data_IF_491242296458
#
_entry.id   IF_491242296458
#
_cell.length_a   1.000
_cell.length_b   1.000
_cell.length_c   1.000
_cell.angle_alpha   90.00
_cell.angle_beta   90.00
_cell.angle_gamma   90.00
#
_symmetry.space_group_name_H-M   'P 1'
#
loop_
_entity.id
_entity.type
_entity.pdbx_description
1 polymer ?
#
# COMPACT_ATOMS: atom_id res chain seq x y z
N UNK A 1 -7.85 -2.52 -15.55
CA UNK A 1 -7.10 -3.68 -15.47
C UNK A 1 -5.93 -3.55 -14.55
N UNK A 2 -6.07 -4.35 -13.29
CA UNK A 2 -4.77 -4.06 -12.27
C UNK A 2 -3.52 -4.76 -12.59
N UNK A 3 -2.52 -3.81 -12.39
CA UNK A 3 -1.18 -4.30 -13.04
C UNK A 3 -0.93 -5.06 -11.51
N UNK A 4 -0.18 -5.85 -11.25
CA UNK A 4 0.28 -6.97 -10.67
C UNK A 4 1.36 -6.41 -9.65
N UNK A 5 1.17 -5.86 -8.36
CA UNK A 5 2.62 -5.42 -7.78
C UNK A 5 3.67 -5.71 -7.13
N UNK A 6 3.59 -7.48 -7.18
CA UNK A 6 4.31 -8.07 -6.99
C UNK A 6 5.61 -7.74 -6.00
N UNK A 7 4.98 -8.01 -4.80
CA UNK A 7 5.48 -6.99 -4.08
C UNK A 7 6.67 -8.09 -2.79
N UNK A 8 7.32 -8.08 -2.19
CA UNK A 8 8.16 -8.40 -1.00
C UNK A 8 8.73 -8.29 0.04
N UNK A 9 7.33 -9.21 0.87
CA UNK A 9 7.57 -8.87 2.32
C UNK A 9 8.40 -9.39 2.89
N UNK A 10 9.58 -10.30 2.74
CA UNK A 10 10.82 -11.02 3.21
C UNK A 10 12.03 -9.86 2.75
N UNK A 11 11.54 -9.10 1.83
CA UNK A 11 13.00 -8.25 1.62
C UNK A 11 12.46 -6.53 2.62
N UNK A 12 13.32 -6.89 3.43
CA UNK A 12 13.59 -5.72 4.79
C UNK A 12 13.86 -4.16 3.82
N UNK A 13 15.33 -4.74 2.95
CA UNK A 13 15.46 -3.63 2.52
C UNK A 13 14.62 -2.81 1.38
N UNK A 14 13.61 -3.44 0.86
CA UNK A 14 12.31 -2.88 0.02
C UNK A 14 11.87 -2.06 1.12
N UNK A 15 11.12 -2.54 1.82
CA UNK A 15 10.65 -2.06 3.19
C UNK A 15 11.20 -1.00 3.41
N UNK A 16 12.16 -0.67 4.16
CA UNK A 16 13.03 0.43 3.89
C UNK A 16 13.36 1.65 2.78
N UNK A 17 13.60 1.01 1.67
CA UNK A 17 13.55 1.97 0.84
C UNK A 17 11.79 2.42 0.52
N UNK A 18 10.92 1.80 0.26
CA UNK A 18 9.21 2.03 0.62
C UNK A 18 8.79 2.87 2.09
N UNK A 19 9.63 2.51 3.26
CA UNK A 19 9.41 3.65 3.96
C UNK A 19 9.67 5.06 4.07
N UNK A 20 11.15 5.06 3.57
CA UNK A 20 11.49 6.39 2.77
C UNK A 20 10.53 7.54 2.58
N UNK A 21 10.08 6.54 1.07
CA UNK A 21 9.33 7.39 0.07
C UNK A 21 7.85 7.26 0.81
N UNK A 22 6.96 6.79 1.75
CA UNK A 22 6.57 6.83 2.17
C UNK A 22 6.95 8.29 3.09
N UNK A 23 7.51 8.27 3.98
CA UNK A 23 7.75 9.92 4.98
C UNK A 23 8.31 10.99 4.05
N UNK A 24 8.39 10.82 3.27
CA UNK A 24 9.31 12.00 2.31
C UNK A 24 7.95 12.84 1.41
N UNK A 25 6.95 11.73 0.62
CA UNK A 25 6.00 11.76 -0.30
C UNK A 25 4.55 11.83 0.42
N UNK A 26 4.29 11.19 1.66
CA UNK A 26 2.90 10.89 1.76
C UNK A 26 2.74 11.43 3.18
N UNK A 27 3.56 11.24 3.93
CA UNK A 27 3.61 11.42 5.74
C UNK A 27 3.59 12.83 6.03
N UNK A 28 3.39 13.27 4.90
CA UNK A 28 2.94 15.28 5.31
C UNK A 28 1.43 15.23 4.74
N UNK A 29 0.52 14.11 4.52
CA UNK A 29 -0.72 14.60 4.18
C UNK A 29 -1.79 13.46 4.92
N UNK A 30 -0.82 11.87 4.90
CA UNK A 30 -1.01 11.01 5.47
C UNK A 30 -0.90 10.56 6.67
N UNK A 31 -1.44 10.08 7.33
CA UNK A 31 -1.13 8.84 8.99
C UNK A 31 -0.96 8.04 8.29
N UNK A 32 -0.23 6.98 9.45
CA UNK A 32 0.06 5.83 9.83
C UNK A 32 -0.43 5.79 11.59
N UNK A 33 -1.49 6.03 11.62
CA UNK A 33 -1.62 6.49 13.21
C UNK A 33 -1.30 5.34 13.79
N UNK A 34 -1.99 3.82 13.54
CA UNK A 34 -1.49 2.41 14.12
C UNK A 34 -0.25 1.91 13.78
N UNK A 35 1.16 2.56 13.39
CA UNK A 35 2.15 2.22 13.05
C UNK A 35 2.82 3.01 14.24
N UNK A 36 4.10 2.85 15.06
CA UNK A 36 4.73 2.91 15.85
C UNK A 36 6.66 3.22 15.44
N UNK A 37 7.29 4.42 15.40
CA UNK A 37 8.12 4.31 14.89
C UNK A 37 9.51 3.08 15.26
N UNK A 38 8.78 2.45 16.84
CA UNK A 38 10.03 2.11 17.24
C UNK A 38 9.74 0.30 17.05
N UNK A 39 7.91 -0.04 16.29
CA UNK A 39 8.37 -1.24 15.84
C UNK A 39 8.91 -1.24 14.77
N UNK A 40 8.61 -0.33 13.81
CA UNK A 40 9.31 -0.27 12.00
C UNK A 40 10.89 -0.36 12.49
N UNK A 41 11.68 0.57 13.57
CA UNK A 41 13.33 -0.03 14.18
C UNK A 41 13.08 -1.37 14.08
N UNK A 42 12.31 -2.18 15.22
CA UNK A 42 12.36 -3.88 15.60
C UNK A 42 12.35 -4.39 14.58
N UNK A 43 11.51 -4.44 13.75
CA UNK A 43 11.26 -5.35 12.58
C UNK A 43 12.10 -5.03 11.32
N UNK A 44 12.40 -4.03 11.15
CA UNK A 44 13.35 -3.41 9.92
C UNK A 44 15.18 -3.55 10.42
N UNK A 45 15.51 -3.88 11.79
CA UNK A 45 16.96 -4.18 12.68
C UNK A 45 17.62 -2.53 12.05
N UNK A 46 16.80 -1.52 11.99
CA UNK A 46 17.35 -0.19 12.15
C UNK A 46 17.80 0.35 14.19
N UNK A 47 18.56 1.25 14.11
CA UNK A 47 18.95 1.57 15.11
C UNK A 47 17.87 2.95 15.57
N UNK A 48 17.74 3.60 16.75
CA UNK A 48 16.77 4.19 16.76
C UNK A 48 17.56 5.50 15.98
N UNK A 49 18.65 5.91 15.99
CA UNK A 49 19.27 6.74 14.99
C UNK A 49 18.89 6.99 13.96
N UNK A 50 19.41 5.82 13.47
CA UNK A 50 18.75 5.52 11.62
C UNK A 50 17.20 5.72 11.84
N UNK A 51 16.07 5.64 12.31
CA UNK A 51 14.79 5.93 12.33
C UNK A 51 14.76 7.48 12.58
N UNK A 52 15.09 8.15 13.86
CA UNK A 52 14.97 9.22 13.86
C UNK A 52 15.47 10.05 12.53
N UNK A 53 16.80 10.27 12.42
CA UNK A 53 17.14 11.10 10.91
C UNK A 53 16.88 10.39 9.80
N UNK A 54 15.97 9.11 9.08
CA UNK A 54 15.24 9.22 8.09
C UNK A 54 13.91 8.92 7.97
N UNK A 55 13.52 9.28 8.98
CA UNK A 55 12.02 8.54 8.95
C UNK A 55 11.47 9.75 9.99
N UNK A 56 12.04 10.43 10.97
CA UNK A 56 11.31 11.11 11.72
C UNK A 56 11.56 12.39 11.22
N UNK A 57 11.08 13.26 10.21
CA UNK A 57 10.90 14.93 9.56
C UNK A 57 10.25 15.64 11.11
N UNK A 58 9.21 15.66 11.89
CA UNK A 58 8.67 16.63 12.71
C UNK A 58 9.19 16.66 13.99
N UNK A 59 9.99 15.99 14.56
CA UNK A 59 10.42 16.39 15.62
C UNK A 59 9.62 15.39 16.68
N UNK A 60 9.34 14.35 15.94
CA UNK A 60 8.41 13.34 16.92
C UNK A 60 9.42 12.49 17.54
N UNK A 61 8.91 11.85 18.59
CA UNK A 61 9.63 10.91 19.30
C UNK A 61 9.50 9.08 19.06
N UNK A 62 10.64 8.85 18.61
CA UNK A 62 10.44 7.37 18.16
C UNK A 62 9.56 6.41 19.05
N UNK A 63 8.80 6.83 20.12
CA UNK A 63 7.86 5.49 20.88
C UNK A 63 6.39 6.28 20.29
N UNK A 64 6.41 7.01 19.24
CA UNK A 64 5.22 8.05 19.16
C UNK A 64 4.66 7.06 17.64
N UNK A 65 2.86 7.49 16.77
CA UNK A 65 2.57 7.02 15.71
C UNK A 65 3.19 8.31 14.79
N UNK A 66 2.67 7.48 13.44
CA UNK A 66 3.13 8.79 12.54
C UNK A 66 2.08 9.05 12.46
N UNK A 67 1.52 10.68 12.86
CA UNK A 67 0.36 11.22 12.78
C UNK A 67 0.67 12.42 11.86
N UNK A 68 -0.19 13.40 11.16
CA UNK A 68 -0.32 14.22 10.29
C UNK A 68 -0.61 15.43 11.47
N UNK A 69 -0.39 16.57 11.16
CA UNK A 69 -1.12 17.53 11.63
C UNK A 69 -2.59 18.19 11.06
N UNK A 70 -2.28 17.89 10.01
CA UNK A 70 -4.03 17.99 9.42
C UNK A 70 -4.92 17.25 9.80
N UNK A 71 -6.25 18.14 10.14
CA UNK A 71 -7.55 17.72 10.42
C UNK A 71 -8.39 17.82 9.43
N UNK A 72 -9.75 17.15 9.44
CA UNK A 72 -10.51 16.30 8.46
C UNK A 72 -11.17 18.22 7.92
N UNK A 73 -11.44 19.19 8.71
CA UNK A 73 -12.00 20.09 8.17
C UNK A 73 -11.09 20.82 7.18
N UNK A 74 -9.92 20.85 7.46
CA UNK A 74 -8.83 21.91 6.42
C UNK A 74 -8.34 20.45 5.19
N UNK A 75 -8.55 19.17 5.80
CA UNK A 75 -8.19 18.30 4.55
C UNK A 75 -9.52 18.14 3.45
N UNK A 76 -10.87 18.56 3.64
CA UNK A 76 -12.21 19.05 2.88
C UNK A 76 -11.81 20.24 1.70
N UNK A 77 -11.36 21.40 2.97
CA UNK A 77 -11.53 22.53 2.34
C UNK A 77 -9.73 23.00 1.23
N UNK A 78 -9.24 21.87 1.52
CA UNK A 78 -8.10 21.90 0.69
C UNK A 78 -8.27 20.86 -0.36
N UNK A 79 -8.72 19.42 -0.29
CA UNK A 79 -8.35 18.44 -1.26
C UNK A 79 -10.13 17.79 -1.63
N UNK A 80 -11.20 18.73 -1.17
CA UNK A 80 -12.36 18.51 -1.22
C UNK A 80 -13.04 17.24 -0.43
N UNK A 81 -12.07 16.50 0.14
CA UNK A 81 -12.60 15.03 1.12
C UNK A 81 -11.76 15.02 2.24
N UNK A 82 -12.09 14.58 3.24
CA UNK A 82 -10.87 13.75 4.38
C UNK A 82 -9.98 12.83 4.08
N UNK A 83 -8.82 12.96 4.12
CA UNK A 83 -7.32 12.75 3.78
C UNK A 83 -7.41 11.00 4.87
N UNK A 84 -7.16 10.15 4.17
CA UNK A 84 -7.41 8.82 4.83
C UNK A 84 -6.52 8.64 5.60
N UNK A 85 -6.01 7.55 6.50
CA UNK A 85 -5.26 7.19 7.27
C UNK A 85 -4.87 6.23 6.12
N UNK A 86 -3.14 5.58 6.06
CA UNK A 86 -2.69 4.75 5.36
C UNK A 86 -2.56 3.29 6.30
N UNK A 87 -2.91 3.13 7.96
CA UNK A 87 -2.25 2.45 8.28
C UNK A 87 -2.50 0.99 8.04
N UNK A 88 -3.80 0.46 7.59
CA UNK A 88 -4.89 -0.87 7.14
C UNK A 88 -4.90 -0.37 5.18
N UNK A 89 -4.61 0.54 4.70
CA UNK A 89 -4.92 0.85 3.10
C UNK A 89 -4.59 -0.34 2.75
N UNK A 90 -3.69 -1.26 2.45
CA UNK A 90 -2.86 -2.15 1.77
C UNK A 90 -4.39 -3.51 2.32
N UNK A 91 -4.87 -3.08 3.04
CA UNK A 91 -5.49 -4.57 3.45
C UNK A 91 -7.01 -4.23 2.40
N UNK A 92 -7.60 -2.34 2.76
CA UNK A 92 -8.90 -2.14 2.15
C UNK A 92 -9.20 -2.44 0.77
N UNK A 93 -8.00 -2.00 -0.27
CA UNK A 93 -7.71 -1.90 -1.25
C UNK A 93 -6.97 -2.83 -2.18
N UNK A 94 -6.19 -3.60 -1.53
CA UNK A 94 -5.68 -4.77 -2.19
C UNK A 94 -4.04 -3.74 -2.37
N UNK A 95 -3.03 -4.42 -2.93
CA UNK A 95 -1.60 -4.41 -3.36
C UNK A 95 -1.66 -3.84 -4.51
N UNK A 96 -1.85 -4.60 -6.02
CA UNK A 96 -2.26 -4.18 -7.62
C UNK A 96 -2.62 -3.32 -7.28
N UNK A 97 -4.10 -2.91 -6.60
CA UNK A 97 -5.23 -1.63 -6.47
C UNK A 97 -4.09 -0.42 -6.48
N UNK A 98 -3.23 -0.51 -5.27
CA UNK A 98 -2.52 0.95 -4.83
C UNK A 98 -1.51 1.33 -5.58
N UNK A 99 -0.66 0.32 -6.59
CA UNK A 99 0.16 -0.28 -7.40
C UNK A 99 0.11 0.70 -8.44
N UNK A 100 -0.99 0.06 -9.05
CA UNK A 100 -1.68 0.28 -10.26
C UNK A 100 -2.49 1.82 -9.79
N UNK A 101 -2.42 2.34 -9.07
CA UNK A 101 -3.41 3.79 -8.57
C UNK A 101 -1.94 5.19 -8.75
N UNK A 102 -0.73 4.65 -7.82
CA UNK A 102 -0.07 5.11 -8.32
C UNK A 102 1.06 5.69 -9.15
N UNK A 103 0.35 4.46 -10.30
CA UNK A 103 1.40 4.80 -11.71
C UNK A 103 0.30 5.21 -12.99
N UNK A 104 -0.50 5.62 -12.01
CA UNK A 104 -1.74 5.86 -13.31
C UNK A 104 -2.18 7.23 -13.31
N UNK A 105 -1.96 8.10 -12.62
CA UNK A 105 -1.45 9.50 -12.38
C UNK A 105 -1.94 9.91 -13.64
N UNK A 106 -2.65 10.92 -14.54
CA UNK A 106 -2.49 11.34 -15.76
C UNK A 106 -2.74 12.90 -15.98
N UNK A 107 -2.08 13.93 -17.03
CA UNK A 107 -2.73 15.17 -16.86
C UNK A 107 -4.15 15.40 -17.24
N UNK A 108 -5.05 16.27 -16.41
CA UNK A 108 -6.52 16.55 -16.73
C UNK A 108 -6.74 17.96 -15.88
N UNK A 109 -6.73 18.47 -16.96
CA UNK A 109 -6.49 20.27 -16.76
C UNK A 109 -7.79 20.96 -15.72
N UNK A 110 -9.26 20.11 -16.06
CA UNK A 110 -10.59 20.45 -15.89
C UNK A 110 -10.10 19.92 -13.81
N UNK A 111 -9.46 19.23 -13.70
CA UNK A 111 -9.23 18.87 -12.12
C UNK A 111 -8.33 20.00 -11.14
N UNK A 112 -9.01 20.49 -10.00
CA UNK A 112 -8.16 21.36 -9.29
C UNK A 112 -6.87 20.88 -9.24
N UNK A 113 -5.99 20.19 -9.28
CA UNK A 113 -4.65 20.07 -9.17
C UNK A 113 -4.17 19.38 -10.74
N UNK A 114 -4.83 20.03 -11.65
CA UNK A 114 -4.30 19.41 -12.68
C UNK A 114 -4.28 17.75 -13.08
N UNK A 115 -4.76 17.13 -12.91
CA UNK A 115 -4.07 15.59 -12.92
C UNK A 115 -5.56 15.23 -12.34
N UNK A 116 -5.96 13.80 -12.62
CA UNK A 116 -6.78 12.39 -12.53
C UNK A 116 -5.70 10.81 -13.17
N UNK A 117 -6.92 9.74 -12.64
CA UNK A 117 -6.50 8.90 -12.33
C UNK A 117 -7.55 7.57 -13.19
N UNK A 118 -6.60 6.74 -13.37
CA UNK A 118 -7.45 5.83 -14.36
C UNK A 118 -8.27 4.59 -13.65
N UNK A 119 -7.83 4.74 -12.56
CA UNK A 119 -8.30 3.41 -11.12
C UNK A 119 -9.36 4.54 -10.50
N UNK A 120 -9.10 5.85 -9.98
CA UNK A 120 -9.70 6.15 -9.12
C UNK A 120 -10.42 7.79 -9.75
N UNK A 121 -11.29 7.85 -10.86
CA UNK A 121 -11.89 8.69 -11.27
C UNK A 121 -12.60 9.82 -9.77
N UNK A 122 -11.75 11.01 -10.63
CA UNK A 122 -12.18 12.19 -10.00
C UNK A 122 -11.30 12.25 -8.85
N UNK A 123 -10.27 12.09 -8.72
CA UNK A 123 -9.55 12.14 -7.20
C UNK A 123 -9.22 13.35 -7.32
N UNK A 124 -9.14 13.44 -6.02
CA UNK A 124 -8.42 15.16 -4.74
C UNK A 124 -7.61 14.77 -4.54
N UNK A 125 -6.83 13.93 -4.51
CA UNK A 125 -5.31 13.78 -4.06
C UNK A 125 -4.74 14.51 -5.46
N UNK A 126 -3.63 15.11 -5.69
CA UNK A 126 -2.26 15.36 -6.23
C UNK A 126 -1.50 14.41 -6.91
N UNK A 127 -1.00 14.71 -7.82
CA UNK A 127 -0.08 13.45 -8.27
C UNK A 127 1.19 13.67 -7.25
N UNK A 128 1.62 13.11 -6.03
CA UNK A 128 2.64 13.76 -4.90
C UNK A 128 3.83 12.99 -5.44
N UNK A 129 4.17 11.72 -6.66
CA UNK A 129 5.38 11.59 -7.16
C UNK A 129 5.27 12.04 -8.37
N UNK A 130 5.10 13.48 -8.70
CA UNK A 130 5.02 13.49 -9.85
C UNK A 130 6.34 13.99 -10.49
N UNK A 131 7.30 14.41 -9.78
CA UNK A 131 9.00 14.83 -10.09
C UNK A 131 9.88 13.45 -9.87
N UNK A 132 9.26 11.86 -9.61
CA UNK A 132 9.53 10.75 -10.04
C UNK A 132 9.42 10.17 -11.41
N UNK A 133 7.87 10.54 -11.17
CA UNK A 133 7.41 9.80 -12.70
C UNK A 133 7.46 10.26 -14.15
N UNK A 134 7.41 12.03 -13.81
CA UNK A 134 7.10 12.96 -15.17
C UNK A 134 5.55 12.92 -14.93
N UNK A 135 5.17 13.99 -15.90
CA UNK A 135 3.83 14.08 -16.35
C UNK A 135 3.11 12.72 -17.67
N UNK A 136 1.64 12.26 -17.94
CA UNK A 136 1.89 11.74 -18.70
C UNK A 136 0.03 12.22 -19.40
N UNK A 137 0.10 11.72 -20.65
CA UNK A 137 -1.35 11.52 -20.85
C UNK A 137 -2.04 10.36 -21.15
N UNK A 138 -3.51 10.35 -20.88
CA UNK A 138 -3.87 8.61 -21.39
C UNK A 138 -4.12 8.84 -23.11
N UNK A 139 -3.91 7.74 -23.14
CA UNK A 139 -4.15 7.31 -24.71
C UNK A 139 -5.75 6.25 -24.45
N UNK A 140 -6.61 7.29 -25.17
CA UNK A 140 -7.89 6.67 -25.71
C UNK A 140 -8.25 5.85 -26.43
N UNK A 141 -8.77 4.97 -26.26
CA UNK A 141 -9.53 3.73 -27.06
C UNK A 141 -10.73 3.61 -27.26
N UNK A 142 -11.76 3.44 -28.43
CA UNK A 142 -12.97 2.98 -28.54
C UNK A 142 -13.17 1.75 -28.18
N UNK A 143 -14.13 1.14 -27.20
CA UNK A 143 -14.16 -0.33 -27.11
C UNK A 143 -15.75 -0.35 -27.34
N UNK A 144 -16.14 -1.15 -28.18
CA UNK A 144 -17.33 -1.39 -28.57
C UNK A 144 -18.28 -3.02 -28.40
N UNK A 145 -18.84 -2.55 -27.16
CA UNK A 145 -19.36 -3.77 -26.26
C UNK A 145 -20.30 -4.79 -27.39
N UNK A 146 -20.52 -6.08 -26.89
CA UNK A 146 -21.20 -7.01 -27.98
C UNK A 146 -22.60 -6.40 -28.43
N UNK A 147 -23.15 -5.17 -27.64
CA UNK A 147 -24.51 -4.67 -27.49
C UNK A 147 -24.20 -3.39 -28.42
N UNK A 148 -23.64 -3.03 -29.29
CA UNK A 148 -23.25 -2.11 -30.02
C UNK A 148 -22.74 -0.42 -29.55
N UNK A 149 -22.47 -0.73 -28.14
CA UNK A 149 -22.48 0.88 -27.46
C UNK A 149 -21.02 0.83 -27.58
N UNK A 150 -20.06 1.98 -28.37
CA UNK A 150 -19.18 2.47 -28.05
C UNK A 150 -18.75 3.41 -26.80
N UNK A 151 -17.42 2.98 -26.20
CA UNK A 151 -17.43 3.38 -24.93
C UNK A 151 -16.12 3.99 -25.02
N UNK A 152 -15.04 5.17 -24.79
CA UNK A 152 -14.39 5.14 -24.37
C UNK A 152 -13.03 4.49 -23.22
N UNK A 153 -12.19 4.47 -23.31
CA UNK A 153 -11.29 3.60 -22.03
C UNK A 153 -10.01 4.05 -22.62
N UNK A 154 -9.27 3.95 -21.13
CA UNK A 154 -7.46 4.26 -21.44
C UNK A 154 -7.23 2.91 -21.61
N UNK A 155 -6.52 2.49 -22.61
CA UNK A 155 -5.23 2.01 -22.89
C UNK A 155 -4.43 1.69 -22.01
N UNK A 156 -3.50 2.83 -22.16
CA UNK A 156 -2.05 3.15 -21.94
C UNK A 156 -2.11 4.79 -21.47
N UNK A 157 -0.24 5.01 -21.40
CA UNK A 157 0.21 6.41 -21.11
C UNK A 157 1.02 6.80 -22.34
N UNK A 158 1.16 8.10 -22.76
CA UNK A 158 2.32 8.69 -23.27
C UNK A 158 3.03 9.71 -21.92
N UNK A 159 4.25 9.21 -21.85
CA UNK A 159 4.78 10.37 -21.07
C UNK A 159 5.07 11.04 -22.19
N UNK A 160 4.84 12.95 -21.39
CA UNK A 160 5.06 14.32 -21.78
C UNK A 160 6.13 15.07 -21.33
N UNK A 161 6.10 14.69 -20.51
CA UNK A 161 7.31 15.46 -19.02
C UNK A 161 8.19 14.42 -18.55
N UNK A 162 9.78 14.34 -18.79
CA UNK A 162 9.97 13.37 -17.73
C UNK A 162 10.33 13.40 -16.72
N UNK A 163 10.46 12.90 -15.95
CA UNK A 163 10.73 12.51 -14.17
C UNK A 163 12.50 12.30 -14.20
N UNK A 164 12.33 12.64 -12.81
CA UNK A 164 14.03 11.76 -11.65
C UNK A 164 14.06 10.13 -12.67
N UNK A 165 13.18 9.40 -12.42
CA UNK A 165 13.16 8.21 -12.64
C UNK A 165 13.28 7.53 -14.20
N UNK A 166 13.64 6.66 -14.30
CA UNK A 166 12.76 6.33 -15.47
C UNK A 166 11.66 5.08 -15.71
N UNK A 167 11.11 4.63 -16.33
CA UNK A 167 9.54 4.00 -15.94
C UNK A 167 9.65 2.42 -15.40
N UNK A 168 11.06 1.68 -15.31
CA UNK A 168 11.14 0.80 -14.26
C UNK A 168 11.37 0.99 -12.92
N UNK A 169 12.41 1.84 -12.92
CA UNK A 169 12.92 2.87 -11.47
C UNK A 169 11.75 3.14 -10.76
N UNK A 170 10.53 3.72 -11.70
CA UNK A 170 9.68 4.58 -10.84
C UNK A 170 8.69 3.59 -10.68
N UNK A 171 8.55 2.07 -11.53
CA UNK A 171 8.04 0.59 -11.40
C UNK A 171 8.33 0.06 -9.62
N UNK A 172 9.43 0.42 -9.59
CA UNK A 172 10.31 -0.63 -8.58
C UNK A 172 9.88 0.64 -7.38
N UNK A 173 10.51 1.28 -7.58
CA UNK A 173 10.24 2.30 -5.94
C UNK A 173 8.38 2.38 -5.79
N UNK A 174 7.51 2.45 -6.32
CA UNK A 174 6.26 2.16 -6.30
C UNK A 174 5.79 0.59 -5.91
N UNK A 175 6.09 0.09 -6.20
CA UNK A 175 6.72 -1.61 -5.84
C UNK A 175 7.28 -1.28 -4.21
N UNK A 176 7.91 -0.84 -3.74
CA UNK A 176 8.57 -0.85 -2.33
C UNK A 176 7.44 0.07 -1.51
N UNK A 177 7.19 1.22 -1.91
CA UNK A 177 6.33 1.75 -1.20
C UNK A 177 5.04 1.17 -1.05
N UNK A 178 4.25 0.36 -1.75
CA UNK A 178 3.17 -0.74 -2.12
C UNK A 178 3.69 -2.10 -1.17
N UNK A 179 4.98 -2.49 -0.59
CA UNK A 179 5.24 -3.18 -0.11
C UNK A 179 5.15 -2.85 1.21
N UNK A 180 5.93 -1.49 1.82
CA UNK A 180 5.75 -1.03 2.69
C UNK A 180 4.49 -0.65 3.36
N UNK A 181 3.63 -0.11 2.52
CA UNK A 181 2.23 -0.49 2.59
C UNK A 181 1.23 -1.82 3.05
N UNK A 182 1.68 -2.97 2.60
CA UNK A 182 1.21 -3.91 3.12
C UNK A 182 2.00 -4.04 4.28
N UNK A 183 2.98 -3.88 4.52
CA UNK A 183 4.09 -4.19 6.11
C UNK A 183 3.20 -3.36 6.91
N UNK A 184 2.66 -2.13 6.97
CA UNK A 184 1.93 -1.73 7.76
C UNK A 184 0.86 -2.39 8.21
N UNK A 185 -0.61 -2.67 7.26
CA UNK A 185 -1.52 -3.45 7.22
C UNK A 185 -1.31 -4.66 8.10
N UNK A 186 -0.16 -5.15 8.15
CA UNK A 186 0.26 -6.70 8.54
C UNK A 186 1.19 -6.77 9.11
N UNK A 187 2.28 -6.02 10.22
CA UNK A 187 3.17 -6.18 10.09
C UNK A 187 4.01 -7.71 10.72
N UNK A 188 2.89 -8.59 11.20
CA UNK A 188 3.23 -9.99 11.74
C UNK A 188 2.85 -10.63 10.70
N UNK A 189 2.44 -10.46 9.35
CA UNK A 189 2.61 -11.57 8.47
C UNK A 189 3.66 -12.74 8.01
N UNK A 190 4.61 -12.48 7.74
CA UNK A 190 5.81 -13.38 8.47
C UNK A 190 5.91 -14.37 9.23
N UNK A 191 5.58 -13.57 10.51
CA UNK A 191 5.82 -14.32 11.80
C UNK A 191 4.33 -15.58 11.94
N UNK A 192 3.28 -15.15 11.90
CA UNK A 192 2.12 -16.07 11.36
C UNK A 192 2.05 -16.48 10.57
N UNK A 193 2.47 -16.74 9.54
CA UNK A 193 2.45 -17.26 8.61
C UNK A 193 3.76 -18.79 8.51
N UNK A 194 4.73 -18.33 9.24
CA UNK A 194 6.07 -19.42 9.65
C UNK A 194 5.45 -20.15 11.03
N UNK A 195 4.23 -19.59 12.08
CA UNK A 195 3.62 -20.23 13.03
C UNK A 195 2.80 -21.11 12.83
N UNK A 196 2.04 -20.55 11.80
CA UNK A 196 0.58 -21.13 11.37
C UNK A 196 0.82 -22.68 11.03
N UNK A 197 2.34 -22.76 10.31
CA UNK A 197 2.59 -24.22 9.73
C UNK A 197 2.53 -25.23 11.05
N UNK A 198 3.07 -25.01 12.10
CA UNK A 198 3.47 -25.51 13.23
C UNK A 198 1.77 -25.53 14.06
N UNK A 199 0.86 -24.98 14.13
CA UNK A 199 -0.34 -24.57 14.68
C UNK A 199 -1.00 -25.67 13.90
N UNK A 200 -0.75 -25.55 12.90
CA UNK A 200 -1.81 -26.63 11.78
C UNK A 200 -0.85 -27.89 11.64
N UNK A 201 0.19 -28.49 12.27
CA UNK A 201 0.98 -30.18 12.39
C UNK A 201 0.20 -30.01 13.46
N UNK A 202 0.30 -29.69 14.94
CA UNK A 202 0.02 -29.85 15.96
C UNK A 202 -1.82 -30.05 16.18
N UNK A 203 -2.41 -29.14 15.50
CA UNK A 203 -3.90 -29.84 15.21
C UNK A 203 -4.18 -30.80 14.86
N UNK A 204 -3.42 -31.28 13.74
CA UNK A 204 -3.47 -32.63 12.97
C UNK A 204 -2.99 -33.53 13.87
N UNK A 205 -2.13 -33.62 14.49
CA UNK A 205 -1.99 -34.69 15.31
C UNK A 205 -2.51 -34.85 16.29
N UNK A 206 -3.16 -33.83 17.19
CA UNK A 206 -4.48 -33.79 18.27
C UNK A 206 -5.47 -34.14 17.96
N UNK A 207 -6.16 -33.51 16.49
CA UNK A 207 -7.03 -34.38 15.82
C UNK A 207 -7.42 -36.02 15.49
N UNK A 208 -5.73 -36.67 15.35
CA UNK A 208 -6.05 -38.22 15.55
C UNK A 208 -6.21 -38.92 16.89
N UNK A 209 -5.50 -38.06 18.28
CA UNK A 209 -5.90 -39.02 19.50
C UNK A 209 -7.10 -37.90 19.94
N UNK A 210 -8.21 -37.11 19.59
CA UNK A 210 -9.31 -36.66 19.73
C UNK A 210 -9.95 -37.77 18.98
N UNK A 211 -9.73 -38.80 17.35
CA UNK A 211 -10.50 -39.53 17.04
C UNK A 211 -10.41 -40.70 17.99
N UNK A 212 -9.10 -41.38 18.46
CA UNK A 212 -8.96 -42.26 19.03
C UNK A 212 -9.47 -42.38 20.31
N UNK A 213 -9.77 -41.17 21.01
CA UNK A 213 -10.36 -41.01 22.35
C UNK A 213 -12.02 -41.29 22.06
N UNK A 214 -12.80 -40.58 21.18
CA UNK A 214 -14.15 -40.61 20.45
C UNK A 214 -14.12 -42.14 20.21
N UNK A 215 -13.16 -42.38 19.96
CA UNK A 215 -13.29 -44.06 19.41
C UNK A 215 -13.73 -45.15 20.84
N UNK A 216 -12.23 -44.83 21.58
CA UNK A 216 -13.01 -46.13 22.69
C UNK A 216 -14.05 -45.22 23.93
N UNK A 217 -14.60 -44.17 24.54
CA UNK A 217 -15.52 -43.52 24.95
C UNK A 217 -17.00 -43.94 24.38
N UNK A 218 -16.62 -44.61 23.01
CA UNK A 218 -17.98 -44.64 22.22
C UNK A 218 -17.90 -45.95 21.58
N UNK A 219 -17.09 -46.90 22.51
CA UNK A 219 -16.99 -48.52 21.95
C UNK A 219 -18.18 -48.92 22.93
N UNK A 220 -18.86 -48.24 23.87
CA UNK A 220 -19.63 -49.23 25.07
C UNK A 220 -21.04 -48.59 24.88
N UNK A 221 -21.47 -47.82 23.28
CA UNK A 221 -22.59 -46.94 23.47
C UNK A 221 -22.60 -47.43 22.22
N UNK A 222 -22.36 -48.68 21.55
CA UNK A 222 -23.12 -49.23 19.90
C UNK A 222 -23.51 -50.89 21.32
#
# INVERSE_FOLDING_TARGET
MLDSADIQLDDREAIKRGAKLFVDYCLNCHSASLMRYSRIAQDLDMSGDEVRNQFITTGAKVGESMKVAIDEDDAKRWFGTAVPDLSVIARARGVDWLYTYLRSFYRDESRPWGVNNSVFKDVGMPHVLWELQGLQVPIMESHTDEQGNTSERIRGFKLIEKGTLNASEYDAAVRDLVTFLAYLGEPSKLQRLALGKWVLLFLAGFLVLVILLKKEYWRDIH
#
